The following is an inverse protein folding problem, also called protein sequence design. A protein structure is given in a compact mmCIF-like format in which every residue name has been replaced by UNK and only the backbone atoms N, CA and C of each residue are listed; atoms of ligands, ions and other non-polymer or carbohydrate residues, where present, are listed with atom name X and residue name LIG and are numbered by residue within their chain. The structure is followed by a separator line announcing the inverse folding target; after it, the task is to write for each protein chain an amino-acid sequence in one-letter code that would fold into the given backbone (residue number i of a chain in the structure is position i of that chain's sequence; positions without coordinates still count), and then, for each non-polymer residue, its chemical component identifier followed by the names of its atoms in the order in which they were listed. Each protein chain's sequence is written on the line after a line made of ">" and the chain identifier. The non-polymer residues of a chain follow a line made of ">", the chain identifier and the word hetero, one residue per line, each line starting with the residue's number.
data_IF_365106179119
#
_entry.id   IF_365106179119
#
_cell.length_a   1.000
_cell.length_b   1.000
_cell.length_c   1.000
_cell.angle_alpha   90.00
_cell.angle_beta   90.00
_cell.angle_gamma   90.00
#
_symmetry.space_group_name_H-M   'P 1'
#
loop_
_entity.id
_entity.type
_entity.pdbx_description
1 polymer ?
2 non-polymer ?
3 non-polymer ?
4 non-polymer ?
5 non-polymer ?
6 non-polymer ?
7 water ?
#
# COMPACT_ATOMS: atom_id res chain seq x y z
N UNK A 3 -16.47 8.31 12.32
CA UNK A 3 -15.47 9.11 11.62
C UNK A 3 -14.49 8.23 10.84
N UNK A 4 -14.10 8.69 9.64
CA UNK A 4 -13.16 7.91 8.83
C UNK A 4 -11.76 7.91 9.41
N UNK A 5 -11.02 6.83 9.12
CA UNK A 5 -9.64 6.69 9.57
C UNK A 5 -8.83 7.91 9.16
N UNK A 6 -7.94 8.35 10.05
CA UNK A 6 -7.01 9.45 9.73
C UNK A 6 -5.77 8.80 9.12
N UNK A 7 -5.79 8.67 7.79
CA UNK A 7 -4.65 8.14 7.07
C UNK A 7 -3.54 9.19 6.99
N UNK A 8 -2.34 8.71 6.66
CA UNK A 8 -1.26 9.64 6.34
C UNK A 8 -1.60 10.52 5.15
N UNK A 9 -0.84 11.59 5.00
CA UNK A 9 -1.04 12.54 3.92
C UNK A 9 -1.85 13.76 4.29
N UNK A 10 -2.30 13.88 5.53
CA UNK A 10 -3.20 14.95 5.92
C UNK A 10 -2.50 16.29 6.14
N UNK A 11 -1.81 16.78 5.11
CA UNK A 11 -1.09 18.04 5.21
C UNK A 11 -2.06 19.22 5.37
N UNK A 12 -3.17 19.20 4.63
CA UNK A 12 -4.17 20.25 4.76
C UNK A 12 -4.59 20.42 6.22
N UNK A 13 -4.98 19.33 6.86
CA UNK A 13 -5.42 19.39 8.25
C UNK A 13 -4.25 19.71 9.19
N UNK A 14 -3.05 19.21 8.89
CA UNK A 14 -1.91 19.50 9.77
C UNK A 14 -1.56 20.97 9.73
N UNK A 15 -1.48 21.57 8.54
CA UNK A 15 -1.13 22.97 8.41
C UNK A 15 -2.18 23.87 9.07
N UNK A 16 -3.46 23.49 9.00
CA UNK A 16 -4.49 24.30 9.63
C UNK A 16 -4.34 24.29 11.15
N UNK A 17 -3.83 23.20 11.72
CA UNK A 17 -3.69 23.08 13.15
C UNK A 17 -2.38 23.64 13.66
N UNK A 18 -1.30 23.47 12.89
CA UNK A 18 0.04 23.79 13.35
C UNK A 18 0.67 24.97 12.61
N UNK A 19 -0.01 25.51 11.60
CA UNK A 19 0.50 26.65 10.86
C UNK A 19 1.37 26.25 9.68
N UNK A 20 1.78 27.26 8.93
CA UNK A 20 2.63 27.07 7.77
C UNK A 20 1.83 26.90 6.48
N UNK A 21 2.52 27.16 5.36
CA UNK A 21 1.92 26.86 4.07
C UNK A 21 2.13 25.39 3.74
N UNK A 22 1.12 24.71 3.20
CA UNK A 22 1.26 23.27 2.89
C UNK A 22 2.54 22.92 2.13
N UNK A 23 2.96 23.75 1.18
CA UNK A 23 4.16 23.42 0.42
C UNK A 23 5.43 23.55 1.23
N UNK A 24 5.39 24.22 2.39
CA UNK A 24 6.56 24.33 3.24
C UNK A 24 6.68 23.17 4.22
N UNK A 25 5.64 22.36 4.35
CA UNK A 25 5.70 21.18 5.19
C UNK A 25 6.52 20.07 4.51
N UNK A 26 7.15 19.26 5.34
CA UNK A 26 7.80 18.04 4.89
C UNK A 26 6.88 16.87 5.26
N UNK A 27 6.28 16.22 4.26
CA UNK A 27 5.31 15.16 4.52
C UNK A 27 6.03 13.82 4.55
N UNK A 28 6.23 13.30 5.75
CA UNK A 28 6.78 11.97 5.96
C UNK A 28 5.74 11.02 6.53
N UNK A 29 4.47 11.28 6.26
CA UNK A 29 3.40 10.48 6.86
C UNK A 29 2.82 9.45 5.90
N UNK A 30 3.37 9.30 4.70
CA UNK A 30 2.93 8.25 3.79
C UNK A 30 4.11 7.35 3.42
N UNK A 31 3.86 6.42 2.51
CA UNK A 31 4.88 5.54 1.99
C UNK A 31 5.07 5.75 0.50
N UNK A 32 4.69 6.93 0.02
CA UNK A 32 4.80 7.27 -1.40
C UNK A 32 6.24 7.62 -1.74
N UNK A 33 6.74 7.11 -2.86
CA UNK A 33 8.03 7.50 -3.42
C UNK A 33 8.12 9.03 -3.46
N UNK A 34 9.03 9.63 -2.69
CA UNK A 34 9.08 11.10 -2.62
C UNK A 34 9.60 11.76 -3.89
N UNK A 35 10.15 10.99 -4.83
CA UNK A 35 10.73 11.53 -6.07
C UNK A 35 9.93 10.98 -7.24
N UNK A 36 8.79 11.61 -7.56
CA UNK A 36 7.94 11.08 -8.63
C UNK A 36 8.69 10.97 -9.96
N UNK A 37 8.42 9.87 -10.65
CA UNK A 37 8.96 9.65 -11.99
C UNK A 37 8.46 10.76 -12.92
N UNK A 38 9.26 11.08 -13.94
CA UNK A 38 8.82 12.05 -14.95
C UNK A 38 7.60 11.53 -15.70
N UNK A 39 6.66 12.43 -15.97
CA UNK A 39 5.41 12.03 -16.63
C UNK A 39 5.66 11.63 -18.08
N UNK A 40 5.16 10.47 -18.52
CA UNK A 40 5.18 10.17 -19.95
C UNK A 40 4.20 11.06 -20.69
N UNK A 41 4.29 11.00 -22.03
CA UNK A 41 3.35 11.73 -22.86
C UNK A 41 1.95 11.13 -22.72
N UNK A 42 0.95 12.00 -22.62
CA UNK A 42 -0.44 11.60 -22.64
C UNK A 42 -1.14 12.30 -23.79
N UNK A 43 -1.41 11.59 -24.89
CA UNK A 43 -2.01 12.23 -26.07
C UNK A 43 -3.38 12.80 -25.74
N UNK A 44 -3.74 13.85 -26.49
CA UNK A 44 -5.03 14.50 -26.28
C UNK A 44 -6.18 13.51 -26.38
N UNK A 45 -6.06 12.51 -27.26
CA UNK A 45 -7.09 11.49 -27.39
C UNK A 45 -7.38 10.83 -26.04
N UNK A 46 -6.33 10.50 -25.27
CA UNK A 46 -6.52 9.85 -23.97
C UNK A 46 -7.23 10.75 -22.97
N UNK A 47 -7.08 12.07 -23.10
CA UNK A 47 -7.82 13.02 -22.25
C UNK A 47 -9.28 13.15 -22.67
N UNK A 48 -9.53 13.11 -23.98
CA UNK A 48 -10.82 13.50 -24.55
C UNK A 48 -11.84 12.37 -24.50
N UNK A 49 -11.44 11.17 -24.90
CA UNK A 49 -12.36 10.06 -25.09
C UNK A 49 -12.59 9.29 -23.79
N UNK A 50 -13.80 8.74 -23.66
CA UNK A 50 -14.02 7.70 -22.66
C UNK A 50 -12.99 6.59 -22.87
N UNK A 51 -12.42 6.03 -21.79
CA UNK A 51 -11.29 5.09 -21.95
C UNK A 51 -11.68 3.91 -22.83
N UNK A 52 -10.91 3.70 -23.88
CA UNK A 52 -11.19 2.71 -24.91
C UNK A 52 -10.67 1.34 -24.47
N UNK A 53 -11.31 0.30 -25.02
CA UNK A 53 -10.86 -1.07 -24.73
C UNK A 53 -9.38 -1.24 -25.05
N UNK A 54 -8.91 -0.61 -26.14
CA UNK A 54 -7.50 -0.75 -26.51
C UNK A 54 -6.59 -0.12 -25.46
N UNK A 55 -7.00 1.02 -24.89
CA UNK A 55 -6.23 1.66 -23.83
C UNK A 55 -6.18 0.79 -22.59
N UNK A 56 -7.30 0.17 -22.23
CA UNK A 56 -7.33 -0.77 -21.12
C UNK A 56 -6.41 -1.96 -21.39
N UNK A 57 -6.57 -2.57 -22.57
CA UNK A 57 -5.85 -3.81 -22.86
C UNK A 57 -4.34 -3.60 -22.85
N UNK A 58 -3.88 -2.46 -23.37
CA UNK A 58 -2.44 -2.19 -23.36
C UNK A 58 -1.91 -2.04 -21.94
N UNK A 59 -2.68 -1.39 -21.06
CA UNK A 59 -2.26 -1.29 -19.67
C UNK A 59 -2.25 -2.66 -19.01
N UNK A 60 -3.22 -3.52 -19.35
CA UNK A 60 -3.25 -4.86 -18.77
C UNK A 60 -2.06 -5.70 -19.22
N UNK A 61 -1.71 -5.60 -20.51
CA UNK A 61 -0.56 -6.34 -21.03
C UNK A 61 0.74 -5.87 -20.39
N UNK A 62 0.91 -4.55 -20.26
CA UNK A 62 2.10 -4.03 -19.61
C UNK A 62 2.17 -4.46 -18.15
N UNK A 63 1.02 -4.46 -17.47
CA UNK A 63 0.98 -4.88 -16.07
C UNK A 63 1.29 -6.36 -15.93
N UNK A 64 0.82 -7.20 -16.88
CA UNK A 64 1.14 -8.62 -16.81
C UNK A 64 2.64 -8.85 -16.92
N UNK A 65 3.30 -8.15 -17.83
CA UNK A 65 4.76 -8.25 -17.94
C UNK A 65 5.43 -7.71 -16.68
N UNK A 66 4.97 -6.54 -16.21
CA UNK A 66 5.65 -5.86 -15.12
C UNK A 66 5.54 -6.64 -13.80
N UNK A 67 4.36 -7.18 -13.50
CA UNK A 67 4.15 -7.94 -12.26
C UNK A 67 4.50 -9.42 -12.42
N UNK A 68 4.88 -9.87 -13.61
CA UNK A 68 5.27 -11.25 -13.87
C UNK A 68 4.17 -12.22 -13.44
N UNK A 69 3.01 -12.07 -14.09
CA UNK A 69 1.78 -12.73 -13.68
C UNK A 69 1.57 -14.08 -14.37
N UNK A 70 2.57 -14.57 -15.11
CA UNK A 70 2.51 -15.88 -15.76
C UNK A 70 1.28 -16.00 -16.65
N UNK A 71 1.04 -14.95 -17.45
CA UNK A 71 -0.02 -14.97 -18.44
C UNK A 71 -1.34 -14.36 -18.01
N UNK A 72 -1.58 -14.20 -16.71
CA UNK A 72 -2.82 -13.58 -16.26
C UNK A 72 -2.79 -12.09 -16.54
N UNK A 73 -3.82 -11.59 -17.21
CA UNK A 73 -3.92 -10.15 -17.46
C UNK A 73 -4.58 -9.48 -16.27
N UNK A 74 -3.82 -8.67 -15.51
CA UNK A 74 -4.41 -8.01 -14.33
C UNK A 74 -5.51 -7.04 -14.73
N UNK A 75 -6.50 -6.90 -13.84
CA UNK A 75 -7.58 -5.95 -14.05
C UNK A 75 -7.18 -4.60 -13.49
N UNK A 76 -7.19 -3.53 -14.28
CA UNK A 76 -6.96 -2.19 -13.73
C UNK A 76 -8.16 -1.75 -12.92
N UNK A 77 -7.88 -1.14 -11.76
CA UNK A 77 -8.95 -0.65 -10.89
C UNK A 77 -8.59 0.77 -10.45
N UNK A 78 -9.56 1.62 -10.14
CA UNK A 78 -9.22 3.03 -9.81
C UNK A 78 -8.72 3.17 -8.37
N UNK A 79 -7.53 2.62 -8.11
CA UNK A 79 -7.01 2.55 -6.76
C UNK A 79 -7.45 1.27 -6.08
N UNK A 80 -6.54 0.62 -5.34
CA UNK A 80 -6.94 -0.61 -4.67
C UNK A 80 -7.99 -0.34 -3.59
N UNK A 81 -8.06 0.89 -3.08
CA UNK A 81 -9.14 1.24 -2.18
C UNK A 81 -10.50 0.90 -2.78
N UNK A 82 -10.64 1.07 -4.10
CA UNK A 82 -11.92 0.84 -4.74
C UNK A 82 -12.32 -0.63 -4.69
N UNK A 83 -11.35 -1.55 -4.75
CA UNK A 83 -11.71 -2.96 -4.64
C UNK A 83 -11.68 -3.46 -3.21
N UNK A 84 -11.02 -2.75 -2.29
CA UNK A 84 -11.22 -3.01 -0.87
C UNK A 84 -12.68 -2.76 -0.50
N UNK A 85 -13.23 -1.59 -0.89
CA UNK A 85 -14.65 -1.29 -0.68
C UNK A 85 -15.57 -2.40 -1.19
N UNK A 86 -15.11 -3.25 -2.11
CA UNK A 86 -15.93 -4.28 -2.72
C UNK A 86 -15.70 -5.67 -2.14
N UNK A 87 -14.75 -5.84 -1.22
CA UNK A 87 -14.52 -7.16 -0.64
C UNK A 87 -15.75 -7.77 0.02
N UNK A 88 -16.68 -7.03 0.63
CA UNK A 88 -17.89 -7.66 1.16
C UNK A 88 -18.64 -8.51 0.13
N UNK A 89 -18.61 -8.12 -1.15
CA UNK A 89 -19.31 -8.89 -2.18
C UNK A 89 -18.58 -10.17 -2.54
N UNK A 90 -17.28 -10.24 -2.25
CA UNK A 90 -16.47 -11.41 -2.57
C UNK A 90 -16.28 -12.35 -1.39
N UNK A 91 -16.07 -11.81 -0.19
CA UNK A 91 -15.82 -12.64 0.98
C UNK A 91 -16.98 -13.60 1.20
N UNK A 92 -16.72 -14.90 1.33
CA UNK A 92 -17.81 -15.86 1.58
C UNK A 92 -18.72 -15.40 2.69
N UNK A 93 -20.02 -15.34 2.37
CA UNK A 93 -21.02 -14.93 3.35
C UNK A 93 -21.05 -15.87 4.53
N UNK A 94 -21.38 -15.33 5.71
CA UNK A 94 -21.61 -16.14 6.91
C UNK A 94 -20.33 -16.85 7.36
N UNK A 95 -19.17 -16.30 7.00
CA UNK A 95 -17.92 -16.80 7.53
C UNK A 95 -17.09 -15.63 8.04
N UNK A 96 -16.15 -15.94 8.91
CA UNK A 96 -15.29 -14.91 9.46
C UNK A 96 -14.23 -14.51 8.43
N UNK A 97 -13.62 -13.35 8.68
CA UNK A 97 -12.46 -12.89 7.94
C UNK A 97 -11.31 -12.75 8.91
N UNK A 98 -10.17 -13.36 8.58
CA UNK A 98 -8.95 -13.25 9.35
C UNK A 98 -8.02 -12.24 8.67
N UNK A 99 -7.52 -11.28 9.44
CA UNK A 99 -6.62 -10.25 8.91
C UNK A 99 -5.31 -10.32 9.71
N UNK A 100 -4.21 -10.56 8.99
CA UNK A 100 -2.87 -10.46 9.59
C UNK A 100 -2.61 -9.00 9.95
N UNK A 101 -2.50 -8.72 11.24
CA UNK A 101 -2.34 -7.36 11.69
C UNK A 101 -1.26 -7.19 12.73
N UNK A 102 -1.16 -5.99 13.30
CA UNK A 102 -1.91 -4.77 12.91
C UNK A 102 -1.51 -4.33 11.51
N UNK A 103 -2.43 -3.78 10.74
CA UNK A 103 -2.17 -3.50 9.34
C UNK A 103 -3.05 -2.33 8.88
N UNK A 104 -3.02 -2.07 7.58
CA UNK A 104 -3.86 -1.05 6.96
C UNK A 104 -5.31 -1.23 7.42
N UNK A 105 -5.90 -0.13 7.91
CA UNK A 105 -7.14 -0.23 8.66
C UNK A 105 -8.41 -0.37 7.84
N UNK A 106 -8.36 -0.14 6.53
CA UNK A 106 -9.59 -0.10 5.74
C UNK A 106 -10.20 -1.48 5.57
N UNK A 107 -9.39 -2.53 5.62
CA UNK A 107 -9.93 -3.89 5.49
C UNK A 107 -10.94 -4.20 6.60
N UNK A 108 -10.54 -4.01 7.85
CA UNK A 108 -11.46 -4.26 8.95
C UNK A 108 -12.62 -3.27 8.95
N UNK A 109 -12.35 -2.01 8.60
CA UNK A 109 -13.41 -1.01 8.61
C UNK A 109 -14.50 -1.37 7.62
N UNK A 110 -14.12 -1.66 6.39
CA UNK A 110 -15.09 -1.99 5.35
C UNK A 110 -15.83 -3.28 5.70
N UNK A 111 -15.10 -4.31 6.11
CA UNK A 111 -15.75 -5.61 6.29
C UNK A 111 -16.66 -5.61 7.52
N UNK A 112 -16.25 -4.96 8.61
CA UNK A 112 -17.12 -4.91 9.79
C UNK A 112 -18.35 -4.06 9.52
N UNK A 113 -18.20 -2.99 8.74
CA UNK A 113 -19.37 -2.20 8.37
C UNK A 113 -20.36 -3.01 7.56
N UNK A 114 -19.90 -4.04 6.85
CA UNK A 114 -20.77 -4.91 6.08
C UNK A 114 -21.28 -6.09 6.88
N UNK A 115 -21.07 -6.10 8.20
CA UNK A 115 -21.58 -7.16 9.05
C UNK A 115 -20.71 -8.40 9.16
N UNK A 116 -19.49 -8.39 8.64
CA UNK A 116 -18.60 -9.52 8.79
C UNK A 116 -17.91 -9.51 10.16
N UNK A 117 -17.65 -10.69 10.69
CA UNK A 117 -16.86 -10.84 11.90
C UNK A 117 -15.38 -10.92 11.50
N UNK A 118 -14.56 -10.02 12.05
CA UNK A 118 -13.15 -9.92 11.67
C UNK A 118 -12.29 -10.40 12.84
N UNK A 119 -11.42 -11.37 12.56
CA UNK A 119 -10.48 -11.90 13.54
C UNK A 119 -9.09 -11.36 13.24
N UNK A 120 -8.53 -10.59 14.16
CA UNK A 120 -7.14 -10.16 14.03
C UNK A 120 -6.21 -11.31 14.39
N UNK A 121 -5.30 -11.65 13.48
CA UNK A 121 -4.37 -12.74 13.72
C UNK A 121 -2.95 -12.26 13.44
N UNK A 122 -1.98 -12.99 14.00
CA UNK A 122 -0.58 -12.65 13.81
C UNK A 122 0.19 -13.70 13.02
N UNK A 123 -0.34 -14.92 12.88
CA UNK A 123 0.34 -15.91 12.06
C UNK A 123 -0.65 -17.01 11.67
N UNK A 124 -0.17 -17.90 10.80
CA UNK A 124 -1.03 -18.87 10.14
C UNK A 124 -1.62 -19.90 11.09
N UNK A 125 -0.98 -20.16 12.25
CA UNK A 125 -1.52 -21.19 13.12
C UNK A 125 -2.86 -20.79 13.73
N UNK A 126 -3.26 -19.53 13.63
CA UNK A 126 -4.56 -19.11 14.11
C UNK A 126 -5.66 -19.26 13.07
N UNK A 127 -5.34 -19.70 11.85
CA UNK A 127 -6.30 -19.77 10.76
C UNK A 127 -7.08 -21.07 10.81
N UNK A 128 -8.40 -20.98 10.59
CA UNK A 128 -9.29 -22.13 10.65
C UNK A 128 -10.20 -22.15 9.42
N UNK A 129 -11.05 -23.18 9.37
CA UNK A 129 -12.05 -23.30 8.30
C UNK A 129 -13.18 -22.27 8.44
N UNK A 130 -13.31 -21.65 9.61
CA UNK A 130 -14.28 -20.59 9.80
C UNK A 130 -13.92 -19.31 9.03
N UNK A 131 -12.68 -19.21 8.55
CA UNK A 131 -12.22 -18.00 7.86
C UNK A 131 -12.47 -18.17 6.37
N UNK A 132 -13.54 -17.55 5.87
CA UNK A 132 -13.81 -17.58 4.44
C UNK A 132 -12.82 -16.77 3.64
N UNK A 133 -12.25 -15.73 4.24
CA UNK A 133 -11.24 -14.90 3.61
C UNK A 133 -10.11 -14.65 4.60
N UNK A 134 -8.88 -14.77 4.11
CA UNK A 134 -7.68 -14.38 4.84
C UNK A 134 -7.01 -13.25 4.08
N UNK A 135 -6.58 -12.21 4.81
CA UNK A 135 -6.01 -11.01 4.22
C UNK A 135 -4.59 -10.82 4.78
N UNK A 136 -3.60 -10.81 3.90
CA UNK A 136 -2.22 -10.49 4.27
C UNK A 136 -1.76 -9.30 3.45
N UNK A 137 -1.29 -8.26 4.12
CA UNK A 137 -0.57 -7.18 3.45
C UNK A 137 0.92 -7.55 3.44
N UNK A 138 1.49 -7.72 2.25
CA UNK A 138 2.83 -8.29 2.16
C UNK A 138 3.70 -7.53 1.16
N UNK A 139 4.77 -6.85 1.63
CA UNK A 139 5.17 -6.70 3.04
C UNK A 139 4.18 -5.82 3.79
N UNK A 140 4.13 -5.94 5.12
CA UNK A 140 3.05 -5.31 5.86
C UNK A 140 3.22 -3.80 5.96
N UNK A 141 2.08 -3.10 5.92
CA UNK A 141 1.97 -1.72 6.35
C UNK A 141 1.28 -1.77 7.71
N UNK A 142 1.89 -1.27 8.80
CA UNK A 142 3.10 -0.44 8.85
C UNK A 142 4.39 -1.12 9.30
N UNK A 143 4.43 -2.44 9.56
CA UNK A 143 5.60 -3.03 10.19
C UNK A 143 6.65 -3.52 9.19
N UNK A 144 6.31 -3.65 7.91
CA UNK A 144 7.22 -4.22 6.94
C UNK A 144 7.40 -5.71 7.01
N UNK A 145 6.70 -6.41 7.90
CA UNK A 145 6.84 -7.86 7.98
C UNK A 145 6.56 -8.51 6.63
N UNK A 146 7.42 -9.45 6.24
CA UNK A 146 7.33 -10.08 4.93
C UNK A 146 7.24 -11.59 5.10
N UNK A 147 6.12 -12.17 4.69
CA UNK A 147 6.05 -13.62 4.57
C UNK A 147 6.64 -14.03 3.23
N UNK A 148 7.30 -15.19 3.24
CA UNK A 148 7.84 -15.72 2.01
C UNK A 148 6.72 -16.27 1.12
N UNK A 149 6.88 -16.20 -0.20
CA UNK A 149 5.84 -16.74 -1.11
C UNK A 149 5.41 -18.15 -0.75
N UNK A 150 6.34 -19.01 -0.36
CA UNK A 150 5.97 -20.38 0.00
C UNK A 150 5.05 -20.43 1.21
N UNK A 151 5.26 -19.52 2.17
CA UNK A 151 4.34 -19.44 3.31
C UNK A 151 2.96 -18.99 2.87
N UNK A 152 2.91 -18.01 1.96
CA UNK A 152 1.61 -17.55 1.45
C UNK A 152 0.88 -18.66 0.72
N UNK A 153 1.59 -19.41 -0.12
CA UNK A 153 0.96 -20.49 -0.86
C UNK A 153 0.52 -21.62 0.07
N UNK A 154 1.25 -21.85 1.16
CA UNK A 154 0.82 -22.85 2.14
C UNK A 154 -0.44 -22.39 2.86
N UNK A 155 -0.55 -21.10 3.16
CA UNK A 155 -1.79 -20.56 3.70
C UNK A 155 -2.93 -20.75 2.71
N UNK A 156 -2.68 -20.46 1.43
CA UNK A 156 -3.73 -20.60 0.43
C UNK A 156 -4.20 -22.05 0.32
N UNK A 157 -3.25 -22.98 0.22
CA UNK A 157 -3.61 -24.39 0.08
C UNK A 157 -4.43 -24.87 1.25
N UNK A 158 -4.08 -24.44 2.47
CA UNK A 158 -4.79 -24.89 3.66
C UNK A 158 -6.22 -24.34 3.70
N UNK A 159 -6.41 -23.07 3.35
CA UNK A 159 -7.76 -22.50 3.32
C UNK A 159 -8.59 -23.07 2.18
N UNK A 160 -7.95 -23.45 1.07
CA UNK A 160 -8.69 -23.93 -0.09
C UNK A 160 -9.52 -25.17 0.26
N UNK A 161 -9.03 -26.01 1.17
CA UNK A 161 -9.75 -27.23 1.54
C UNK A 161 -11.17 -26.96 2.03
N UNK A 162 -11.39 -25.81 2.68
CA UNK A 162 -12.72 -25.45 3.16
C UNK A 162 -13.36 -24.36 2.31
N UNK A 163 -12.93 -24.20 1.05
CA UNK A 163 -13.45 -23.13 0.22
C UNK A 163 -13.10 -21.73 0.68
N UNK A 164 -11.96 -21.54 1.34
CA UNK A 164 -11.55 -20.22 1.76
C UNK A 164 -10.65 -19.56 0.74
N UNK A 165 -10.65 -18.23 0.74
CA UNK A 165 -9.83 -17.43 -0.17
C UNK A 165 -8.68 -16.77 0.58
N UNK A 166 -7.60 -16.52 -0.15
CA UNK A 166 -6.46 -15.76 0.38
C UNK A 166 -6.28 -14.50 -0.46
N UNK A 167 -6.31 -13.34 0.18
CA UNK A 167 -5.99 -12.06 -0.44
C UNK A 167 -4.64 -11.58 0.05
N UNK A 168 -3.71 -11.34 -0.88
CA UNK A 168 -2.41 -10.76 -0.58
C UNK A 168 -2.34 -9.37 -1.20
N UNK A 169 -2.20 -8.36 -0.35
CA UNK A 169 -2.07 -6.98 -0.79
C UNK A 169 -0.58 -6.65 -0.87
N UNK A 170 -0.06 -6.58 -2.10
CA UNK A 170 1.35 -6.30 -2.36
C UNK A 170 1.57 -4.85 -2.78
N UNK A 171 0.84 -3.93 -2.14
CA UNK A 171 0.97 -2.50 -2.45
C UNK A 171 2.42 -2.04 -2.35
N UNK A 172 3.16 -2.56 -1.37
CA UNK A 172 4.53 -2.14 -1.12
C UNK A 172 5.55 -3.19 -1.57
N UNK A 173 5.18 -4.01 -2.55
CA UNK A 173 6.02 -5.13 -2.94
C UNK A 173 6.90 -4.91 -4.17
N UNK A 174 6.76 -3.76 -4.83
CA UNK A 174 7.49 -3.53 -6.08
C UNK A 174 9.01 -3.60 -5.89
N UNK A 175 9.51 -3.19 -4.73
CA UNK A 175 10.96 -3.21 -4.50
C UNK A 175 11.51 -4.61 -4.32
N UNK A 176 10.68 -5.59 -3.99
CA UNK A 176 11.12 -6.97 -3.80
C UNK A 176 10.21 -7.91 -4.60
N UNK A 177 10.35 -7.89 -5.94
CA UNK A 177 9.45 -8.72 -6.77
C UNK A 177 9.57 -10.21 -6.52
N UNK A 178 10.65 -10.66 -5.89
CA UNK A 178 10.81 -12.08 -5.61
C UNK A 178 9.92 -12.57 -4.48
N UNK A 179 9.31 -11.65 -3.71
CA UNK A 179 8.32 -12.02 -2.70
C UNK A 179 6.92 -12.19 -3.26
N UNK A 180 6.66 -11.77 -4.50
CA UNK A 180 5.29 -11.70 -4.99
C UNK A 180 4.73 -13.09 -5.28
N UNK A 181 3.44 -13.27 -5.01
CA UNK A 181 2.73 -14.46 -5.47
C UNK A 181 1.80 -14.13 -6.65
N UNK A 182 2.03 -12.99 -7.30
CA UNK A 182 1.20 -12.57 -8.42
C UNK A 182 1.29 -13.51 -9.61
N UNK A 183 2.26 -14.41 -9.65
CA UNK A 183 2.39 -15.39 -10.70
C UNK A 183 1.68 -16.70 -10.44
N UNK A 184 0.91 -16.81 -9.36
CA UNK A 184 0.36 -18.10 -8.93
C UNK A 184 -1.16 -18.15 -8.97
N UNK A 185 -1.83 -17.19 -9.61
CA UNK A 185 -3.28 -17.15 -9.57
C UNK A 185 -3.90 -18.41 -10.17
N UNK A 186 -3.41 -18.85 -11.34
CA UNK A 186 -4.01 -19.98 -12.02
C UNK A 186 -3.74 -21.29 -11.29
N UNK A 187 -2.52 -21.48 -10.78
CA UNK A 187 -2.18 -22.73 -10.14
C UNK A 187 -2.78 -22.86 -8.76
N UNK A 188 -2.95 -21.75 -8.05
CA UNK A 188 -3.50 -21.82 -6.70
C UNK A 188 -5.03 -21.80 -6.70
N UNK A 189 -5.66 -20.98 -7.54
CA UNK A 189 -7.10 -21.02 -7.69
C UNK A 189 -7.91 -20.20 -6.71
N UNK A 190 -7.47 -20.13 -5.45
CA UNK A 190 -8.19 -19.38 -4.42
C UNK A 190 -7.39 -18.17 -3.94
N UNK A 191 -6.55 -17.61 -4.82
CA UNK A 191 -5.62 -16.55 -4.47
C UNK A 191 -5.96 -15.27 -5.24
N UNK A 192 -6.05 -14.15 -4.51
CA UNK A 192 -6.22 -12.82 -5.10
C UNK A 192 -5.07 -11.93 -4.66
N UNK A 193 -4.53 -11.15 -5.59
CA UNK A 193 -3.43 -10.23 -5.32
C UNK A 193 -3.83 -8.81 -5.73
N UNK A 194 -3.68 -7.86 -4.81
CA UNK A 194 -3.83 -6.44 -5.11
C UNK A 194 -2.45 -5.82 -5.32
N UNK A 195 -2.32 -5.03 -6.38
CA UNK A 195 -1.13 -4.22 -6.64
C UNK A 195 -1.55 -2.77 -6.72
N UNK A 196 -0.73 -1.88 -6.16
CA UNK A 196 -0.98 -0.45 -6.15
C UNK A 196 0.06 0.26 -7.00
N UNK A 197 -0.38 1.25 -7.78
CA UNK A 197 0.53 1.93 -8.68
C UNK A 197 1.18 3.16 -8.04
N UNK A 198 0.49 3.81 -7.10
CA UNK A 198 0.93 5.12 -6.67
C UNK A 198 2.22 5.12 -5.85
N UNK A 199 2.38 4.13 -4.96
CA UNK A 199 3.47 4.19 -3.99
C UNK A 199 4.84 4.10 -4.67
N UNK A 200 5.07 3.05 -5.47
CA UNK A 200 6.39 2.83 -6.05
C UNK A 200 6.74 3.90 -7.08
N UNK A 201 5.78 4.29 -7.91
CA UNK A 201 6.06 5.25 -8.97
C UNK A 201 5.95 6.68 -8.50
N UNK A 202 5.41 6.92 -7.31
CA UNK A 202 5.32 8.28 -6.80
C UNK A 202 4.27 9.14 -7.48
N UNK A 203 3.25 8.52 -8.06
CA UNK A 203 2.18 9.27 -8.71
C UNK A 203 0.85 8.94 -8.05
N UNK A 204 0.75 9.23 -6.75
CA UNK A 204 -0.45 8.86 -5.99
C UNK A 204 -1.61 9.80 -6.25
N UNK A 205 -1.40 10.88 -7.01
CA UNK A 205 -2.53 11.67 -7.47
C UNK A 205 -3.37 10.93 -8.47
N UNK A 206 -2.76 10.02 -9.22
CA UNK A 206 -3.50 9.06 -10.04
C UNK A 206 -4.10 7.99 -9.14
N UNK A 207 -5.30 7.56 -9.47
CA UNK A 207 -5.97 6.51 -8.69
C UNK A 207 -5.95 5.24 -9.55
N UNK A 208 -4.96 4.38 -9.30
CA UNK A 208 -4.78 3.19 -10.12
C UNK A 208 -4.17 2.04 -9.33
N UNK A 209 -4.80 0.87 -9.43
CA UNK A 209 -4.23 -0.36 -8.94
C UNK A 209 -4.55 -1.47 -9.93
N UNK A 210 -4.15 -2.69 -9.57
CA UNK A 210 -4.41 -3.85 -10.40
C UNK A 210 -4.78 -5.03 -9.52
N UNK A 211 -5.69 -5.87 -10.01
CA UNK A 211 -6.08 -7.11 -9.34
C UNK A 211 -5.59 -8.28 -10.19
N UNK A 212 -4.91 -9.23 -9.56
CA UNK A 212 -4.50 -10.48 -10.19
C UNK A 212 -5.28 -11.60 -9.52
N UNK A 213 -6.04 -12.35 -10.32
CA UNK A 213 -6.91 -13.40 -9.80
C UNK A 213 -7.34 -14.27 -10.98
N UNK A 214 -8.12 -15.30 -10.70
CA UNK A 214 -8.69 -16.09 -11.78
C UNK A 214 -9.75 -15.28 -12.53
N UNK A 215 -10.03 -15.72 -13.76
CA UNK A 215 -10.97 -14.98 -14.60
C UNK A 215 -12.36 -14.84 -13.98
N UNK A 216 -12.96 -15.85 -13.35
CA UNK A 216 -14.27 -15.61 -12.71
C UNK A 216 -14.23 -14.50 -11.69
N UNK A 217 -13.14 -14.38 -10.94
CA UNK A 217 -13.05 -13.32 -9.94
C UNK A 217 -12.81 -11.97 -10.60
N UNK A 218 -11.91 -11.92 -11.59
CA UNK A 218 -11.68 -10.66 -12.31
C UNK A 218 -12.96 -10.18 -13.00
N UNK A 219 -13.73 -11.11 -13.58
CA UNK A 219 -14.99 -10.71 -14.22
C UNK A 219 -15.96 -10.15 -13.19
N UNK A 220 -15.97 -10.70 -11.98
CA UNK A 220 -16.84 -10.15 -10.94
C UNK A 220 -16.43 -8.73 -10.56
N UNK A 221 -15.14 -8.52 -10.29
CA UNK A 221 -14.69 -7.17 -9.95
C UNK A 221 -15.00 -6.18 -11.07
N UNK A 222 -14.79 -6.60 -12.33
CA UNK A 222 -15.06 -5.71 -13.45
C UNK A 222 -16.53 -5.31 -13.52
N UNK A 223 -17.43 -6.26 -13.25
CA UNK A 223 -18.85 -5.94 -13.28
C UNK A 223 -19.23 -5.00 -12.14
N UNK A 224 -18.71 -5.27 -10.94
CA UNK A 224 -19.03 -4.44 -9.78
C UNK A 224 -18.54 -3.00 -9.98
N UNK A 225 -17.38 -2.83 -10.61
CA UNK A 225 -16.83 -1.50 -10.79
C UNK A 225 -17.54 -0.71 -11.89
N UNK A 226 -18.10 -1.39 -12.87
CA UNK A 226 -18.84 -0.73 -13.93
C UNK A 226 -17.94 -0.19 -15.03
N UNK A 227 -18.54 0.32 -16.10
CA UNK A 227 -17.75 0.77 -17.25
C UNK A 227 -16.91 2.00 -16.94
N UNK A 228 -15.77 2.11 -17.63
CA UNK A 228 -14.90 3.29 -17.57
C UNK A 228 -14.42 3.58 -16.15
N UNK A 229 -14.08 2.53 -15.40
CA UNK A 229 -13.73 2.75 -14.00
C UNK A 229 -12.40 3.47 -13.82
N UNK A 230 -11.45 3.28 -14.74
CA UNK A 230 -10.11 3.85 -14.64
C UNK A 230 -9.91 4.90 -15.74
N UNK A 231 -9.29 6.02 -15.38
CA UNK A 231 -9.15 7.13 -16.30
C UNK A 231 -8.20 6.80 -17.45
N UNK A 232 -8.42 7.49 -18.59
CA UNK A 232 -7.55 7.38 -19.73
C UNK A 232 -6.11 7.74 -19.42
N UNK A 233 -5.88 8.91 -18.79
CA UNK A 233 -4.50 9.27 -18.42
C UNK A 233 -3.81 8.23 -17.54
N UNK A 234 -4.50 7.69 -16.52
CA UNK A 234 -3.88 6.69 -15.65
C UNK A 234 -3.46 5.45 -16.44
N UNK A 235 -4.31 4.96 -17.34
CA UNK A 235 -3.97 3.78 -18.12
C UNK A 235 -2.85 4.07 -19.11
N UNK A 236 -2.80 5.27 -19.65
CA UNK A 236 -1.72 5.65 -20.56
C UNK A 236 -0.39 5.73 -19.82
N UNK A 237 -0.39 6.39 -18.66
CA UNK A 237 0.82 6.62 -17.92
C UNK A 237 1.40 5.31 -17.40
N UNK A 238 0.54 4.41 -16.90
CA UNK A 238 1.08 3.19 -16.31
C UNK A 238 1.69 2.27 -17.35
N UNK A 239 1.10 2.21 -18.55
CA UNK A 239 1.67 1.42 -19.62
C UNK A 239 3.10 1.88 -19.93
N UNK A 240 3.29 3.20 -20.06
CA UNK A 240 4.61 3.72 -20.40
C UNK A 240 5.61 3.49 -19.27
N UNK A 241 5.26 3.84 -18.02
CA UNK A 241 6.21 3.73 -16.92
C UNK A 241 6.57 2.28 -16.64
N UNK A 242 5.61 1.35 -16.73
CA UNK A 242 5.90 -0.04 -16.45
C UNK A 242 6.82 -0.65 -17.50
N UNK A 243 6.80 -0.11 -18.72
CA UNK A 243 7.66 -0.59 -19.78
C UNK A 243 9.01 0.12 -19.80
N UNK A 244 9.22 1.11 -18.94
CA UNK A 244 10.47 1.83 -18.86
C UNK A 244 11.44 1.18 -17.88
N UNK A 245 12.42 1.98 -17.47
CA UNK A 245 13.48 1.52 -16.57
C UNK A 245 12.97 1.64 -15.13
N UNK A 246 12.43 0.55 -14.61
CA UNK A 246 12.02 0.54 -13.21
C UNK A 246 13.15 0.17 -12.27
N UNK A 247 14.26 -0.38 -12.78
CA UNK A 247 15.43 -0.62 -11.96
C UNK A 247 15.96 0.69 -11.36
N UNK A 248 15.98 1.76 -12.16
CA UNK A 248 16.45 3.04 -11.67
C UNK A 248 15.48 3.64 -10.65
N UNK A 249 14.19 3.34 -10.77
CA UNK A 249 13.24 3.81 -9.77
C UNK A 249 13.54 3.16 -8.42
N UNK A 250 13.72 1.84 -8.41
CA UNK A 250 14.04 1.14 -7.18
C UNK A 250 15.35 1.65 -6.57
N UNK A 251 16.35 1.92 -7.41
CA UNK A 251 17.65 2.35 -6.91
C UNK A 251 17.54 3.71 -6.22
N UNK A 252 16.79 4.64 -6.82
CA UNK A 252 16.59 5.93 -6.19
C UNK A 252 15.90 5.81 -4.85
N UNK A 253 14.89 4.93 -4.74
CA UNK A 253 14.19 4.75 -3.48
C UNK A 253 15.14 4.28 -2.40
N UNK A 254 15.97 3.27 -2.71
CA UNK A 254 16.88 2.73 -1.71
C UNK A 254 17.91 3.77 -1.25
N UNK A 255 18.28 4.69 -2.14
CA UNK A 255 19.17 5.77 -1.74
C UNK A 255 18.50 6.71 -0.75
N UNK A 256 17.22 7.03 -0.98
CA UNK A 256 16.51 7.87 -0.02
C UNK A 256 16.27 7.12 1.29
N UNK A 257 16.08 5.80 1.22
CA UNK A 257 15.91 5.01 2.42
C UNK A 257 17.19 5.00 3.25
N UNK A 258 18.35 4.91 2.59
CA UNK A 258 19.62 5.01 3.31
C UNK A 258 19.76 6.37 3.98
N UNK A 259 19.30 7.43 3.32
CA UNK A 259 19.33 8.73 3.94
C UNK A 259 18.44 8.82 5.17
N UNK A 260 17.24 8.23 5.09
CA UNK A 260 16.35 8.23 6.25
C UNK A 260 16.94 7.41 7.40
N UNK A 261 17.50 6.24 7.08
CA UNK A 261 18.13 5.42 8.11
C UNK A 261 19.20 6.20 8.86
N UNK A 262 20.04 6.92 8.12
CA UNK A 262 21.13 7.67 8.75
C UNK A 262 20.57 8.76 9.66
N UNK A 263 19.54 9.47 9.21
CA UNK A 263 18.95 10.53 10.02
C UNK A 263 18.30 9.98 11.28
N UNK A 264 17.57 8.87 11.17
CA UNK A 264 16.90 8.30 12.33
C UNK A 264 17.88 7.66 13.29
N UNK A 265 18.84 6.89 12.76
CA UNK A 265 19.83 6.26 13.63
C UNK A 265 20.69 7.30 14.33
N UNK A 266 21.08 8.36 13.61
CA UNK A 266 21.88 9.41 14.18
C UNK A 266 21.15 10.24 15.20
N UNK A 267 19.82 10.22 15.18
CA UNK A 267 19.03 10.91 16.20
C UNK A 267 18.77 10.04 17.41
N UNK A 268 19.27 8.81 17.42
CA UNK A 268 19.08 7.95 18.56
C UNK A 268 17.74 7.23 18.59
N UNK A 269 17.03 7.17 17.47
CA UNK A 269 15.74 6.49 17.42
C UNK A 269 15.93 5.00 17.13
N UNK A 270 14.98 4.20 17.58
CA UNK A 270 15.02 2.74 17.43
C UNK A 270 14.12 2.33 16.26
N UNK A 271 14.72 1.89 15.15
CA UNK A 271 13.97 1.36 14.02
C UNK A 271 13.64 -0.11 14.27
N UNK A 272 12.37 -0.47 14.16
CA UNK A 272 11.89 -1.83 14.41
C UNK A 272 11.30 -2.50 13.19
N UNK A 273 11.22 -1.80 12.06
CA UNK A 273 10.69 -2.40 10.85
C UNK A 273 10.57 -1.36 9.77
N UNK A 274 10.11 -1.82 8.61
CA UNK A 274 9.83 -0.94 7.50
C UNK A 274 10.02 -1.64 6.18
N UNK A 275 9.91 -0.85 5.11
CA UNK A 275 10.16 -1.31 3.75
C UNK A 275 11.08 -0.30 3.08
N UNK A 276 11.33 -0.45 1.78
CA UNK A 276 12.10 0.55 1.08
C UNK A 276 11.49 1.94 1.13
N UNK A 277 10.18 2.03 1.39
CA UNK A 277 9.43 3.28 1.27
C UNK A 277 9.02 3.90 2.60
N UNK A 278 9.27 3.24 3.73
CA UNK A 278 8.98 3.84 5.02
C UNK A 278 9.68 3.05 6.12
N UNK A 279 9.78 3.69 7.30
CA UNK A 279 10.41 3.10 8.47
C UNK A 279 9.42 3.13 9.63
N UNK A 280 9.38 2.07 10.41
CA UNK A 280 8.62 2.02 11.65
C UNK A 280 9.58 2.22 12.82
N UNK A 281 9.35 3.29 13.57
CA UNK A 281 10.13 3.65 14.75
C UNK A 281 9.32 3.29 15.98
N UNK A 282 9.99 2.76 17.00
CA UNK A 282 9.39 2.56 18.31
C UNK A 282 10.04 3.50 19.32
N UNK A 283 9.22 4.26 20.06
CA UNK A 283 9.70 5.21 21.03
C UNK A 283 8.62 5.37 22.09
N UNK A 284 8.98 5.44 23.38
CA UNK A 284 7.95 5.48 24.43
C UNK A 284 7.08 6.72 24.39
N UNK A 285 7.49 7.80 23.74
CA UNK A 285 6.68 9.01 23.60
C UNK A 285 6.42 9.31 22.13
N UNK A 286 6.11 8.26 21.35
CA UNK A 286 5.94 8.43 19.91
C UNK A 286 4.87 9.48 19.58
N UNK A 287 3.75 9.47 20.28
CA UNK A 287 2.70 10.43 20.00
C UNK A 287 3.17 11.86 20.23
N UNK A 288 3.94 12.07 21.30
CA UNK A 288 4.48 13.39 21.55
C UNK A 288 5.56 13.75 20.53
N UNK A 289 6.34 12.77 20.07
CA UNK A 289 7.28 13.02 18.97
C UNK A 289 6.54 13.53 17.73
N UNK A 290 5.44 12.84 17.38
CA UNK A 290 4.65 13.24 16.21
C UNK A 290 4.16 14.67 16.35
N UNK A 291 3.68 15.05 17.54
CA UNK A 291 3.18 16.41 17.75
C UNK A 291 4.30 17.43 17.66
N UNK A 292 5.46 17.14 18.26
CA UNK A 292 6.58 18.08 18.19
C UNK A 292 7.08 18.23 16.77
N UNK A 293 7.13 17.12 16.00
CA UNK A 293 7.50 17.23 14.59
C UNK A 293 6.51 18.10 13.83
N UNK A 294 5.21 17.98 14.16
CA UNK A 294 4.22 18.83 13.52
C UNK A 294 4.48 20.30 13.80
N UNK A 295 4.91 20.64 15.02
CA UNK A 295 5.25 22.02 15.33
C UNK A 295 6.45 22.50 14.51
N UNK A 296 7.29 21.58 14.03
CA UNK A 296 8.33 21.90 13.07
C UNK A 296 7.85 21.76 11.63
N UNK A 297 6.54 21.56 11.42
CA UNK A 297 5.93 21.41 10.10
C UNK A 297 6.51 20.21 9.35
N UNK A 298 6.68 19.11 10.08
CA UNK A 298 7.03 17.81 9.54
C UNK A 298 5.95 16.85 9.98
N UNK A 299 5.23 16.26 9.01
CA UNK A 299 4.13 15.34 9.32
C UNK A 299 4.65 13.90 9.30
N UNK A 300 4.36 13.17 10.37
CA UNK A 300 4.62 11.73 10.41
C UNK A 300 3.33 11.03 10.82
N UNK A 301 3.35 9.70 10.75
CA UNK A 301 2.16 8.89 10.97
C UNK A 301 2.22 8.24 12.35
N UNK A 302 1.24 8.55 13.20
CA UNK A 302 1.04 7.84 14.47
C UNK A 302 -0.22 6.99 14.37
N UNK A 303 -0.36 6.05 15.31
CA UNK A 303 -1.42 5.05 15.28
C UNK A 303 -2.12 5.00 16.63
N UNK A 304 -3.47 5.10 16.61
CA UNK A 304 -4.21 5.08 17.87
C UNK A 304 -4.10 3.74 18.57
N UNK A 305 -3.86 2.66 17.83
CA UNK A 305 -3.75 1.34 18.44
C UNK A 305 -2.34 1.01 18.95
N UNK A 306 -1.33 1.83 18.64
CA UNK A 306 0.06 1.54 19.01
C UNK A 306 0.73 2.84 19.41
N UNK A 307 0.58 3.24 20.67
CA UNK A 307 1.04 4.59 21.08
C UNK A 307 2.55 4.77 21.04
N UNK A 308 3.35 3.71 20.93
CA UNK A 308 4.79 3.84 20.84
C UNK A 308 5.31 3.68 19.42
N UNK A 309 4.43 3.69 18.42
CA UNK A 309 4.81 3.50 17.03
C UNK A 309 4.78 4.82 16.28
N UNK A 310 5.75 5.02 15.40
CA UNK A 310 5.78 6.18 14.51
C UNK A 310 6.29 5.71 13.17
N UNK A 311 5.48 5.88 12.12
CA UNK A 311 5.88 5.51 10.77
C UNK A 311 6.36 6.76 10.05
N UNK A 312 7.58 6.70 9.51
CA UNK A 312 8.24 7.83 8.89
C UNK A 312 8.54 7.47 7.44
N UNK A 313 8.01 8.25 6.50
CA UNK A 313 8.27 8.04 5.10
C UNK A 313 9.56 8.71 4.64
N UNK A 314 9.92 8.45 3.38
CA UNK A 314 11.17 8.99 2.84
C UNK A 314 11.05 10.49 2.60
N UNK A 315 12.16 11.21 2.81
CA UNK A 315 12.25 12.61 2.40
C UNK A 315 12.70 12.69 0.95
N UNK A 316 12.41 13.80 0.25
CA UNK A 316 12.76 13.85 -1.18
C UNK A 316 14.24 14.02 -1.47
N UNK A 317 15.04 14.51 -0.52
CA UNK A 317 16.46 14.74 -0.77
C UNK A 317 17.21 14.78 0.56
N UNK A 318 18.52 15.01 0.47
CA UNK A 318 19.36 15.05 1.66
C UNK A 318 19.02 16.25 2.55
N UNK A 319 18.59 17.36 1.95
CA UNK A 319 18.15 18.50 2.74
C UNK A 319 16.99 18.12 3.65
N UNK A 320 16.04 17.34 3.14
CA UNK A 320 14.92 16.90 3.95
C UNK A 320 15.33 15.94 5.04
N UNK A 321 16.26 15.03 4.74
CA UNK A 321 16.84 14.20 5.79
C UNK A 321 17.40 15.05 6.91
N UNK A 322 18.16 16.09 6.55
CA UNK A 322 18.77 16.95 7.56
C UNK A 322 17.73 17.77 8.29
N UNK A 323 16.67 18.19 7.60
CA UNK A 323 15.59 18.90 8.27
C UNK A 323 14.94 18.04 9.35
N UNK A 324 14.70 16.76 9.04
CA UNK A 324 14.16 15.85 10.04
C UNK A 324 15.10 15.73 11.22
N UNK A 325 16.39 15.49 10.96
CA UNK A 325 17.35 15.31 12.04
C UNK A 325 17.42 16.55 12.93
N UNK A 326 17.44 17.74 12.34
CA UNK A 326 17.53 18.95 13.14
C UNK A 326 16.30 19.14 14.02
N UNK A 327 15.11 18.79 13.50
CA UNK A 327 13.91 18.91 14.32
C UNK A 327 13.95 17.98 15.52
N UNK A 328 14.45 16.77 15.33
CA UNK A 328 14.60 15.85 16.45
C UNK A 328 15.61 16.37 17.46
N UNK A 329 16.71 16.96 16.96
CA UNK A 329 17.78 17.42 17.84
C UNK A 329 17.38 18.67 18.63
N UNK A 330 16.53 19.52 18.07
CA UNK A 330 16.17 20.78 18.73
C UNK A 330 14.80 20.74 19.38
N UNK A 331 14.13 19.59 19.32
CA UNK A 331 12.80 19.42 19.87
C UNK A 331 12.77 19.76 21.36
N UNK A 332 11.69 20.41 21.77
CA UNK A 332 11.51 20.79 23.17
C UNK A 332 11.11 19.57 24.00
N UNK A 333 11.09 19.76 25.32
CA UNK A 333 10.79 18.71 26.29
C UNK A 333 9.61 17.85 25.84
N UNK A 334 9.81 16.53 25.91
CA UNK A 334 8.75 15.57 25.61
C UNK A 334 7.95 15.29 26.89
N UNK A 335 7.17 16.28 27.29
CA UNK A 335 6.31 16.15 28.46
C UNK A 335 4.95 16.82 28.23
#
# INVERSE_FOLDING_TARGET
>A
MSAPIVHGGGITEAAARYGGRPEDWLDLSTGINPCPVALPAVPERAWHRLPDRQTVDDARSAAADYYRTNGVLPLPVPGTQSVIQLLPRLAPANRHVAIFGPTYGEYARVLEAAGFAVDRVADADALTAEHGLVIVVNPNNPTGRALAPAELLAIAARQKASGGLLLVDEAFGDLEPQLSVAGHASGQGNLIVFRSFGKFFGLAGLRLGFVVATEPVLASFADWLGPWAVSGPALTISKALMQGDTKAIAAGILERRAGLDAALDGAGLNRIGGTGLFVLVEHPRAALLQERLCEAHILTRKFDYAPTWLRVGLAPDAAGDRRLADALARMELLEHHHHHH
#
